data_IF_539800338282
#
_entry.id   IF_539800338282
#
_cell.length_a   1.000
_cell.length_b   1.000
_cell.length_c   1.000
_cell.angle_alpha   90.00
_cell.angle_beta   90.00
_cell.angle_gamma   90.00
#
_symmetry.space_group_name_H-M   'P 1'
#
loop_
_entity.id
_entity.type
_entity.pdbx_description
1 polymer ?
#
# COMPACT_ATOMS: atom_id res chain seq x y z
N UNK A 1 -12.40 5.93 9.59
CA UNK A 1 -10.95 6.67 10.35
C UNK A 1 -10.01 6.86 9.09
N UNK A 2 -8.88 7.43 10.16
CA UNK A 2 -8.01 7.89 8.42
C UNK A 2 -7.04 7.34 9.11
N UNK A 3 -6.01 6.65 8.32
CA UNK A 3 -4.34 6.36 8.67
C UNK A 3 -3.32 6.77 7.66
N UNK A 4 -2.40 6.82 8.33
CA UNK A 4 -1.01 7.44 7.71
C UNK A 4 -0.11 6.44 7.88
N UNK A 5 0.33 5.76 6.86
CA UNK A 5 1.91 5.25 6.90
C UNK A 5 3.10 5.12 6.19
N UNK A 6 4.17 5.68 7.15
CA UNK A 6 5.40 5.89 6.60
C UNK A 6 5.81 4.97 6.40
N UNK A 7 6.62 4.70 5.25
CA UNK A 7 7.48 3.47 4.80
C UNK A 7 8.97 3.83 4.16
N UNK A 8 9.84 3.83 5.26
CA UNK A 8 11.43 3.66 5.32
C UNK A 8 11.56 2.99 4.34
N UNK A 9 12.41 2.67 2.84
CA UNK A 9 12.47 1.51 2.22
C UNK A 9 13.98 0.64 2.49
N UNK A 10 14.87 0.89 2.90
CA UNK A 10 16.11 0.99 3.66
C UNK A 10 16.86 1.58 2.46
N UNK A 11 17.62 0.38 1.76
CA UNK A 11 18.14 0.81 0.85
C UNK A 11 18.46 1.43 -0.42
N UNK A 12 16.74 1.17 -0.65
CA UNK A 12 16.46 2.47 -2.03
C UNK A 12 16.19 3.72 -0.98
N UNK A 13 16.15 4.12 -0.33
CA UNK A 13 16.93 5.52 0.38
C UNK A 13 15.25 6.51 0.34
N UNK A 14 14.09 6.09 -0.43
CA UNK A 14 12.78 6.61 -0.72
C UNK A 14 11.77 6.32 0.73
N UNK A 15 11.51 7.60 0.78
CA UNK A 15 10.47 6.92 1.71
C UNK A 15 9.04 7.40 1.12
N UNK A 16 8.17 6.71 1.30
CA UNK A 16 6.94 6.84 0.98
C UNK A 16 5.89 7.10 2.19
N UNK A 17 4.94 7.98 1.50
CA UNK A 17 3.78 8.41 2.63
C UNK A 17 2.80 7.78 2.42
N UNK A 18 1.56 7.07 2.99
CA UNK A 18 0.54 6.44 2.63
C UNK A 18 -0.81 6.82 2.95
N UNK A 19 -1.91 7.73 2.36
CA UNK A 19 -2.88 8.09 3.48
C UNK A 19 -3.77 6.85 2.57
N UNK A 20 -5.34 6.79 3.69
CA UNK A 20 -5.75 6.09 3.81
C UNK A 20 -7.04 6.93 4.28
N UNK A 21 -8.37 6.82 3.97
CA UNK A 21 -9.39 7.51 4.61
C UNK A 21 -10.67 6.83 4.46
N UNK A 22 -11.40 6.08 5.30
CA UNK A 22 -12.81 5.66 5.17
C UNK A 22 -14.01 6.22 6.19
N UNK A 23 -14.93 6.84 5.49
CA UNK A 23 -16.27 7.47 6.27
C UNK A 23 -17.01 6.10 6.78
N UNK A 24 -17.01 4.98 5.83
CA UNK A 24 -18.15 4.16 6.07
C UNK A 24 -17.25 2.58 6.76
N UNK A 25 -15.94 2.68 7.09
CA UNK A 25 -15.64 1.72 7.48
C UNK A 25 -15.10 0.27 6.84
N UNK A 26 -15.72 0.72 5.44
CA UNK A 26 -15.77 -0.31 4.45
C UNK A 26 -15.53 -0.10 2.77
N UNK A 27 -15.58 1.21 2.58
CA UNK A 27 -14.57 1.63 1.13
C UNK A 27 -13.56 2.83 1.69
N UNK A 28 -12.23 2.88 1.16
CA UNK A 28 -11.04 3.48 1.66
C UNK A 28 -10.47 4.08 0.21
N UNK A 29 -10.40 5.13 0.34
CA UNK A 29 -9.71 5.76 -0.76
C UNK A 29 -8.19 6.20 -0.30
N UNK A 30 -6.90 6.06 -1.21
CA UNK A 30 -5.67 6.01 -0.87
C UNK A 30 -5.32 6.86 -1.53
N UNK A 31 -3.71 7.58 -1.04
CA UNK A 31 -3.14 8.38 -1.63
C UNK A 31 -1.80 8.12 -1.48
N UNK A 32 -0.63 7.86 -2.34
CA UNK A 32 0.40 7.50 -2.27
C UNK A 32 1.32 8.92 -2.83
N UNK A 33 2.43 9.20 -1.82
CA UNK A 33 3.43 10.35 -2.20
C UNK A 33 4.58 9.51 -2.23
N UNK A 34 5.16 9.07 -3.15
CA UNK A 34 6.84 9.18 -3.05
C UNK A 34 7.76 10.19 -3.75
N UNK A 35 8.89 10.10 -3.91
CA UNK A 35 9.55 10.57 -4.81
C UNK A 35 10.10 9.81 -5.82
N UNK A 36 10.12 8.13 -5.34
CA UNK A 36 10.42 7.40 -6.51
C UNK A 36 9.70 6.82 -7.51
N UNK A 37 9.99 7.26 -8.62
CA UNK A 37 9.20 7.03 -9.98
C UNK A 37 8.23 5.72 -9.66
N UNK A 38 9.02 4.73 -9.80
CA UNK A 38 8.04 3.35 -9.69
C UNK A 38 6.79 3.42 -8.34
N UNK A 39 7.19 3.89 -7.56
CA UNK A 39 5.89 4.29 -6.60
C UNK A 39 5.18 5.43 -7.21
N UNK A 40 5.25 6.31 -7.66
CA UNK A 40 4.41 7.53 -8.34
C UNK A 40 3.85 6.47 -9.67
N UNK A 41 4.28 5.94 -10.40
CA UNK A 41 3.45 5.06 -11.25
C UNK A 41 2.48 4.16 -10.83
N UNK A 42 2.64 3.65 -8.99
CA UNK A 42 1.52 2.68 -8.21
C UNK A 42 0.71 3.68 -7.64
N UNK A 43 0.82 5.00 -7.61
CA UNK A 43 0.14 6.06 -7.17
C UNK A 43 -1.01 6.35 -7.86
N UNK A 44 -0.46 6.61 -9.37
CA UNK A 44 -1.41 6.89 -10.36
C UNK A 44 -2.56 5.68 -10.53
N UNK A 45 -2.16 4.48 -10.32
CA UNK A 45 -2.66 3.13 -10.59
C UNK A 45 -3.79 2.85 -9.33
N UNK A 46 -3.43 3.61 -8.25
CA UNK A 46 -4.00 3.22 -6.98
C UNK A 46 -5.34 4.10 -7.10
N UNK A 47 -5.04 5.21 -7.59
CA UNK A 47 -6.29 6.39 -7.91
C UNK A 47 -7.16 6.08 -8.16
N UNK A 48 -6.88 5.00 -9.82
CA UNK A 48 -7.86 4.45 -11.01
C UNK A 48 -8.56 3.72 -10.08
N UNK A 49 -8.31 2.72 -8.98
CA UNK A 49 -8.83 2.06 -8.53
C UNK A 49 -10.25 2.57 -7.10
N UNK A 50 -9.82 3.18 -6.41
CA UNK A 50 -10.38 3.82 -5.46
C UNK A 50 -11.84 4.30 -5.67
N UNK A 51 -12.67 3.90 -5.19
CA UNK A 51 -12.60 3.81 -3.38
C UNK A 51 -12.20 2.11 -3.62
N UNK A 52 -11.46 1.73 -2.65
CA UNK A 52 -11.44 0.38 -2.35
C UNK A 52 -12.32 -0.46 -1.25
N UNK A 53 -12.93 -1.35 -1.75
CA UNK A 53 -13.96 -2.29 -0.66
C UNK A 53 -12.78 -3.53 0.44
N UNK A 54 -12.25 -2.97 1.38
CA UNK A 54 -11.65 -3.30 2.69
C UNK A 54 -12.11 -4.71 2.52
N UNK A 55 -13.26 -4.93 2.81
CA UNK A 55 -13.39 -6.36 3.23
C UNK A 55 -13.35 -7.18 2.00
N UNK A 56 -13.48 -6.71 0.65
CA UNK A 56 -13.06 -7.79 -0.42
C UNK A 56 -11.43 -8.24 -0.42
N UNK A 57 -10.79 -7.17 -0.07
CA UNK A 57 -9.31 -7.42 0.37
C UNK A 57 -8.42 -8.44 0.37
N UNK A 58 -9.91 -8.63 2.27
CA UNK A 58 -9.27 -10.14 3.01
C UNK A 58 -9.37 -11.57 1.92
N UNK A 59 -9.52 -11.22 0.70
CA UNK A 59 -9.94 -12.54 0.35
C UNK A 59 -8.13 -13.13 0.29
N UNK A 60 -7.71 -14.49 -0.84
CA UNK A 60 -6.58 -14.78 -0.61
C UNK A 60 -5.74 -13.74 -1.87
N UNK A 61 -4.49 -13.94 -1.07
CA UNK A 61 -3.50 -12.45 -2.01
C UNK A 61 -3.41 -13.10 -3.27
N UNK A 62 -3.92 -13.75 -4.28
CA UNK A 62 -4.06 -13.75 -5.57
C UNK A 62 -5.60 -12.71 -6.37
N UNK A 63 -6.09 -12.59 -5.43
CA UNK A 63 -7.68 -11.73 -5.51
C UNK A 63 -7.62 -10.62 -5.05
N UNK A 64 -6.25 -9.95 -4.40
CA UNK A 64 -6.34 -8.75 -3.70
C UNK A 64 -5.84 -7.62 -5.39
N UNK A 65 -6.97 -6.61 -5.06
CA UNK A 65 -6.88 -5.78 -6.26
C UNK A 65 -5.62 -4.96 -6.52
N UNK A 66 -5.33 -4.45 -4.92
CA UNK A 66 -3.96 -3.85 -4.78
C UNK A 66 -2.60 -4.66 -5.31
N UNK A 67 -2.64 -5.45 -4.95
CA UNK A 67 -1.53 -6.66 -5.65
C UNK A 67 -1.70 -6.84 -6.68
N UNK A 68 -3.15 -7.20 -7.50
CA UNK A 68 -2.83 -7.36 -8.40
C UNK A 68 -2.64 -6.46 -9.74
N UNK A 69 -2.87 -4.77 -9.23
CA UNK A 69 -2.00 -3.33 -9.99
C UNK A 69 -1.02 -3.60 -9.78
N UNK A 70 -0.66 -3.56 -8.35
CA UNK A 70 1.33 -3.41 -8.58
C UNK A 70 2.16 -4.27 -9.15
N UNK A 71 1.68 -5.52 -8.98
CA UNK A 71 2.89 -6.24 -9.55
C UNK A 71 2.87 -5.99 -11.26
N UNK A 72 2.52 -5.66 -11.92
CA UNK A 72 2.41 -5.66 -13.29
C UNK A 72 3.48 -4.37 -13.11
N UNK A 73 2.70 -3.04 -12.73
CA UNK A 73 3.87 -1.96 -12.99
C UNK A 73 5.46 -2.33 -12.51
N UNK A 74 5.64 -3.01 -11.08
CA UNK A 74 6.69 -3.24 -10.45
C UNK A 74 7.71 -3.74 -11.25
N UNK A 75 6.84 -4.78 -12.15
CA UNK A 75 7.73 -5.76 -13.20
C UNK A 75 7.95 -4.86 -14.64
N UNK A 76 7.15 -4.30 -14.94
CA UNK A 76 7.26 -3.49 -16.19
C UNK A 76 8.30 -2.77 -16.01
N UNK A 77 8.42 -1.71 -14.65
CA UNK A 77 9.87 -0.71 -14.27
C UNK A 77 11.05 -1.58 -13.91
N UNK A 78 11.19 -2.74 -13.72
CA UNK A 78 12.18 -3.75 -13.35
C UNK A 78 12.05 -3.60 -11.41
N UNK A 79 11.13 -3.34 -10.56
CA UNK A 79 11.53 -2.90 -9.59
C UNK A 79 11.58 -4.52 -8.59
N UNK A 80 12.36 -4.27 -7.15
CA UNK A 80 12.65 -5.58 -6.59
C UNK A 80 11.33 -6.08 -6.24
N UNK A 81 11.23 -7.21 -6.35
CA UNK A 81 10.05 -7.67 -5.79
C UNK A 81 9.54 -7.95 -4.13
N UNK A 82 10.88 -7.14 -3.33
CA UNK A 82 10.85 -7.23 -2.09
C UNK A 82 10.45 -5.49 -1.97
N UNK A 83 10.18 -4.93 -2.71
CA UNK A 83 9.54 -3.10 -2.39
C UNK A 83 8.11 -3.87 -1.46
N UNK A 84 8.44 -3.02 -0.32
CA UNK A 84 7.38 -3.23 1.10
C UNK A 84 6.29 -1.93 0.60
N UNK A 85 5.87 -1.52 -0.14
CA UNK A 85 4.97 -0.67 -0.50
C UNK A 85 3.59 -0.83 -0.57
N UNK A 86 3.31 -2.06 -1.42
CA UNK A 86 2.20 -2.31 -1.31
C UNK A 86 1.72 -3.21 -0.50
N UNK A 87 1.99 -4.08 0.34
CA UNK A 87 2.02 -4.62 1.26
C UNK A 87 1.30 -3.12 2.64
N UNK A 88 2.32 -2.50 2.68
CA UNK A 88 2.07 -1.24 3.62
C UNK A 88 0.76 -0.21 2.86
N UNK A 89 0.49 -0.61 2.04
CA UNK A 89 -0.69 0.01 1.48
C UNK A 89 -2.07 -0.58 1.64
N UNK A 90 -1.74 -1.87 1.77
CA UNK A 90 -3.13 -2.79 2.11
C UNK A 90 -3.15 -2.57 4.30
N UNK A 91 -1.56 -2.20 4.79
CA UNK A 91 -2.24 -2.16 5.72
C UNK A 91 -3.04 -0.86 5.99
N UNK A 92 -2.47 0.33 5.70
CA UNK A 92 -3.20 1.51 5.94
C UNK A 92 -4.41 1.46 5.53
N UNK A 93 -5.01 0.79 4.38
CA UNK A 93 -6.38 0.38 4.35
C UNK A 93 -7.09 -0.37 4.90
N UNK A 94 -6.53 -1.74 5.89
CA UNK A 94 -7.24 -2.25 6.77
C UNK A 94 -7.22 -1.71 8.19
N UNK A 95 -6.00 -0.42 8.51
CA UNK A 95 -6.44 0.46 9.76
C UNK A 95 -7.42 1.74 9.69
N UNK A 96 -7.58 2.05 8.01
CA UNK A 96 -8.57 2.87 7.78
C UNK A 96 -10.35 2.63 7.85
N UNK A 97 -10.25 1.28 7.54
CA UNK A 97 -11.67 0.63 7.12
C UNK A 97 -11.71 -0.09 9.10
N UNK A 98 -10.89 -0.22 9.91
CA UNK A 98 -11.51 -0.96 11.19
C UNK A 98 -10.69 -2.23 11.45
N UNK A 99 -10.08 -2.96 10.38
CA UNK A 99 -9.73 -4.20 10.06
C UNK A 99 -8.61 -4.64 10.98
N UNK A 100 -7.90 -3.34 11.12
CA UNK A 100 -6.51 -3.93 12.18
C UNK A 100 -6.08 -2.97 12.41
N UNK A 101 -5.72 -2.92 13.97
CA UNK A 101 -5.10 -1.71 14.41
C UNK A 101 -3.37 -1.16 13.95
N UNK A 102 -3.64 0.21 14.43
CA UNK A 102 -2.46 1.05 13.99
C UNK A 102 -1.09 0.87 14.85
N UNK A 103 -0.50 -0.25 14.32
CA UNK A 103 0.83 -0.53 14.96
C UNK A 103 1.60 -0.65 14.28
N UNK A 104 3.24 -0.39 14.28
CA UNK A 104 4.00 -0.13 13.71
C UNK A 104 4.49 -1.72 13.22
N UNK A 105 5.21 -2.04 11.52
CA UNK A 105 5.83 -2.93 11.28
C UNK A 105 7.10 -2.91 11.39
N UNK A 106 8.09 -4.10 12.28
CA UNK A 106 9.54 -3.90 12.22
C UNK A 106 10.45 -5.28 11.76
N UNK A 107 11.24 -4.99 10.50
CA UNK A 107 11.57 -5.47 9.96
C UNK A 107 13.09 -5.57 10.11
N UNK A 108 14.03 -7.11 11.00
CA UNK A 108 15.19 -6.24 11.13
C UNK A 108 16.01 -7.42 10.01
N UNK A 109 17.04 -7.06 9.64
CA UNK A 109 17.77 -7.83 8.73
C UNK A 109 19.18 -7.41 8.84
N UNK A 110 19.79 -8.82 9.34
CA UNK A 110 21.29 -8.89 9.61
C UNK A 110 21.80 -10.12 8.85
N UNK A 111 23.20 -9.94 8.85
CA UNK A 111 24.00 -10.98 7.48
C UNK A 111 23.95 -12.14 8.08
#
# INVERSE_FOLDING_TARGET
>A
MDAKVTVDAGICGFTTIIKAASEDSMNVDLKVVSPCEIIKSLAEKYQEITPINAYQELSPQAESIILKVSRPVLVEKGACEACVVPAAVCKAMYVASGLALPKDVTVEITP
#
